data_IF_672405206443
#
_entry.id   IF_672405206443
#
_cell.length_a   1.000
_cell.length_b   1.000
_cell.length_c   1.000
_cell.angle_alpha   90.00
_cell.angle_beta   90.00
_cell.angle_gamma   90.00
#
_symmetry.space_group_name_H-M   'P 1'
#
loop_
_entity.id
_entity.type
_entity.pdbx_description
1 polymer ?
#
# COMPACT_ATOMS: atom_id res chain seq x y z
N UNK A 1 19.33 -3.15 12.89
CA UNK A 1 19.85 -1.70 12.68
C UNK A 1 18.92 -0.60 13.24
N UNK A 2 19.04 0.21 13.76
CA UNK A 2 18.43 1.65 14.99
C UNK A 2 18.22 2.33 13.42
N UNK A 3 17.13 2.17 13.99
CA UNK A 3 16.39 3.33 12.57
C UNK A 3 16.83 4.65 12.40
N UNK A 4 16.66 5.03 11.10
CA UNK A 4 17.71 6.60 11.17
C UNK A 4 16.44 7.63 11.40
N UNK A 5 17.05 8.80 12.16
CA UNK A 5 16.29 9.58 12.59
C UNK A 5 14.98 9.95 11.31
N UNK A 6 15.88 10.19 10.19
CA UNK A 6 14.77 10.42 8.83
C UNK A 6 13.64 9.84 9.28
N UNK A 7 14.40 7.93 8.72
CA UNK A 7 13.15 7.14 8.73
C UNK A 7 12.27 7.37 9.89
N UNK A 8 12.86 7.28 11.00
CA UNK A 8 11.40 7.50 12.18
C UNK A 8 10.24 8.84 12.35
N UNK A 9 11.23 10.23 11.59
CA UNK A 9 9.59 11.07 10.73
C UNK A 9 8.98 10.29 9.93
N UNK A 10 9.62 9.94 8.96
CA UNK A 10 8.95 9.46 7.86
C UNK A 10 7.50 8.04 8.11
N UNK A 11 7.98 7.40 9.03
CA UNK A 11 7.14 6.05 9.51
C UNK A 11 6.10 7.15 10.13
N UNK A 12 6.65 8.20 11.35
CA UNK A 12 5.67 8.95 11.98
C UNK A 12 4.62 9.71 11.21
N UNK A 13 5.28 10.25 10.31
CA UNK A 13 4.25 10.95 9.04
C UNK A 13 3.34 10.15 8.61
N UNK A 14 3.42 8.77 8.47
CA UNK A 14 3.02 8.16 6.87
C UNK A 14 2.00 7.51 7.93
N UNK A 15 2.01 7.14 9.44
CA UNK A 15 1.05 6.13 9.92
C UNK A 15 0.49 7.40 10.40
N UNK A 16 1.23 8.69 11.24
CA UNK A 16 -0.89 9.55 11.49
C UNK A 16 -1.11 10.07 9.95
N UNK A 17 -0.58 10.00 8.77
CA UNK A 17 -1.53 10.49 7.52
C UNK A 17 -2.23 9.43 7.06
N UNK A 18 -1.76 8.26 6.90
CA UNK A 18 -2.66 7.01 7.00
C UNK A 18 -4.43 7.10 8.16
N UNK A 19 -3.95 7.58 9.20
CA UNK A 19 -5.05 7.71 10.48
C UNK A 19 -6.07 8.57 10.30
N UNK A 20 -5.26 9.75 10.41
CA UNK A 20 -6.26 11.02 10.45
C UNK A 20 -5.93 11.95 8.73
N UNK A 21 -5.92 11.81 7.41
CA UNK A 21 -5.12 12.40 6.62
C UNK A 21 -4.58 13.47 6.84
N UNK A 22 -3.89 13.97 5.50
CA UNK A 22 -3.14 15.05 5.65
C UNK A 22 -3.19 16.05 6.10
N UNK A 23 -4.71 16.76 5.73
CA UNK A 23 -4.80 18.10 6.32
C UNK A 23 -4.47 18.37 7.98
N UNK A 24 -5.60 17.22 8.50
CA UNK A 24 -5.49 16.90 9.94
C UNK A 24 -3.79 16.88 10.82
N UNK A 25 -3.14 16.15 10.27
CA UNK A 25 -1.29 16.41 10.75
C UNK A 25 -0.85 17.17 10.46
N UNK A 26 -0.29 18.48 11.69
CA UNK A 26 0.67 19.20 11.98
C UNK A 26 1.99 18.56 12.14
N UNK A 27 3.09 19.61 11.73
CA UNK A 27 3.84 19.19 12.24
C UNK A 27 4.36 19.01 13.56
N UNK A 28 4.03 19.52 14.66
CA UNK A 28 3.75 19.27 15.95
C UNK A 28 3.36 17.67 16.36
N UNK A 29 2.71 17.34 15.74
CA UNK A 29 2.08 15.82 15.52
C UNK A 29 3.33 14.81 14.98
N UNK A 30 3.32 15.84 14.10
CA UNK A 30 5.06 14.30 13.53
C UNK A 30 6.51 14.69 14.52
N UNK A 31 6.80 15.53 14.76
CA UNK A 31 7.91 15.47 16.25
C UNK A 31 7.44 15.01 16.91
N UNK A 32 6.45 14.94 18.01
CA UNK A 32 6.04 14.23 18.94
C UNK A 32 5.37 12.46 18.99
N UNK A 33 5.14 12.50 17.55
CA UNK A 33 4.95 11.07 16.93
C UNK A 33 6.37 9.78 16.75
N UNK A 34 7.62 10.76 16.39
CA UNK A 34 8.64 10.51 15.81
C UNK A 34 9.47 10.63 16.87
N UNK A 35 9.43 11.30 18.11
CA UNK A 35 10.06 11.22 19.23
C UNK A 35 11.98 11.68 18.52
N UNK A 36 11.88 12.71 17.54
CA UNK A 36 12.83 13.23 17.15
C UNK A 36 12.66 14.52 17.50
N UNK A 37 13.75 15.26 17.98
CA UNK A 37 13.99 17.07 18.34
C UNK A 37 13.98 17.45 17.18
N UNK A 38 13.11 18.58 17.55
CA UNK A 38 12.18 19.35 16.73
C UNK A 38 13.55 20.27 15.46
N UNK A 39 14.62 20.21 16.07
CA UNK A 39 15.32 21.24 15.29
C UNK A 39 16.16 20.12 14.56
N UNK A 40 16.16 18.43 14.19
CA UNK A 40 16.45 17.74 13.25
C UNK A 40 15.27 17.16 12.60
N UNK A 41 13.86 17.36 12.75
CA UNK A 41 12.95 17.52 11.71
C UNK A 41 13.08 18.29 10.65
N UNK A 42 13.81 19.73 11.20
CA UNK A 42 13.80 21.06 10.28
C UNK A 42 15.06 20.99 9.65
N UNK A 43 16.05 20.36 10.04
CA UNK A 43 17.19 20.01 9.46
C UNK A 43 17.14 18.98 8.68
N UNK A 44 16.51 17.68 8.61
CA UNK A 44 16.29 17.08 7.65
C UNK A 44 15.09 17.12 6.48
N UNK A 45 14.22 18.38 6.27
CA UNK A 45 13.07 18.31 5.92
C UNK A 45 12.48 20.23 5.68
N UNK A 46 14.13 20.90 5.22
CA UNK A 46 13.61 21.81 5.53
C UNK A 46 12.38 22.54 4.51
N UNK A 47 12.23 21.49 3.51
CA UNK A 47 10.46 21.52 2.80
C UNK A 47 9.55 21.06 3.70
N UNK A 48 9.52 21.10 5.21
CA UNK A 48 8.15 21.30 5.87
C UNK A 48 7.43 20.50 5.69
N UNK A 49 6.39 20.04 6.24
CA UNK A 49 5.29 18.96 5.79
C UNK A 49 5.03 18.30 4.39
N UNK A 50 5.04 19.24 3.53
CA UNK A 50 4.98 18.39 2.78
C UNK A 50 6.00 17.73 1.69
N UNK A 51 6.74 18.13 1.48
CA UNK A 51 8.30 17.42 1.69
C UNK A 51 8.41 15.86 2.23
N UNK A 52 7.54 16.11 3.77
CA UNK A 52 7.49 15.03 4.51
C UNK A 52 7.02 14.16 4.15
N UNK A 53 5.42 14.98 3.63
CA UNK A 53 4.16 13.88 3.27
C UNK A 53 4.60 13.18 2.10
N UNK A 54 5.06 13.83 1.25
CA UNK A 54 5.68 13.36 -0.49
C UNK A 54 6.62 12.23 -0.41
N UNK A 55 7.70 12.55 0.92
CA UNK A 55 8.50 11.47 0.97
C UNK A 55 8.12 10.22 1.82
N UNK A 56 7.14 10.56 2.86
CA UNK A 56 6.15 9.40 3.73
C UNK A 56 5.82 8.53 2.50
N UNK A 57 4.86 9.11 1.94
CA UNK A 57 4.18 8.43 0.84
C UNK A 57 5.14 7.61 -0.28
N UNK A 58 6.30 8.48 -0.63
CA UNK A 58 7.13 7.40 -1.39
C UNK A 58 8.05 6.18 -0.28
N UNK A 59 7.96 6.31 0.64
CA UNK A 59 8.43 5.35 1.26
C UNK A 59 7.55 3.79 1.76
N UNK A 60 6.49 4.67 2.23
CA UNK A 60 5.06 3.48 3.01
C UNK A 60 5.04 2.57 1.22
N UNK A 61 4.93 3.45 0.43
CA UNK A 61 4.63 2.75 -0.93
C UNK A 61 5.19 1.85 -1.29
N UNK A 62 6.80 2.16 -1.19
CA UNK A 62 7.80 0.96 -1.24
C UNK A 62 7.69 -0.04 -0.75
N UNK A 63 6.96 0.07 0.62
CA UNK A 63 6.85 -1.32 1.30
C UNK A 63 5.69 -2.30 1.00
N UNK A 64 4.88 -1.16 0.62
CA UNK A 64 3.35 -1.76 0.08
C UNK A 64 3.61 -2.74 -1.46
N UNK A 65 4.27 -1.96 -2.66
CA UNK A 65 4.76 -2.34 -4.26
C UNK A 65 5.26 -4.23 -3.62
N UNK A 66 5.55 -4.16 -2.35
CA UNK A 66 5.98 -6.35 -2.07
C UNK A 66 4.73 -7.06 -1.66
N UNK A 67 3.68 -6.39 -1.90
CA UNK A 67 2.84 -6.80 -1.15
C UNK A 67 1.94 -8.35 -2.27
N UNK A 68 2.18 -7.73 -3.53
CA UNK A 68 1.46 -8.28 -4.53
C UNK A 68 2.44 -10.01 -4.84
N UNK A 69 3.57 -9.81 -4.81
CA UNK A 69 4.97 -11.09 -4.84
C UNK A 69 4.93 -11.68 -3.03
N UNK A 70 4.50 -11.30 -1.72
CA UNK A 70 4.35 -11.35 -0.87
C UNK A 70 3.09 -12.66 -0.64
N UNK A 71 1.94 -12.01 -0.91
CA UNK A 71 0.43 -12.77 -1.30
C UNK A 71 0.73 -13.82 -2.38
N UNK A 72 1.04 -13.65 -3.26
CA UNK A 72 0.70 -14.38 -4.49
C UNK A 72 1.80 -15.62 -4.41
N UNK A 73 2.95 -15.19 -3.71
CA UNK A 73 3.91 -16.03 -4.11
C UNK A 73 3.87 -17.73 -3.82
N UNK A 74 2.87 -18.02 -2.34
CA UNK A 74 2.80 -19.14 -1.93
C UNK A 74 1.93 -20.29 -2.91
N UNK A 75 1.39 -19.66 -3.80
CA UNK A 75 0.23 -19.71 -4.61
C UNK A 75 0.79 -19.98 -6.05
N UNK A 76 0.18 -21.22 -6.83
CA UNK A 76 0.01 -21.64 -8.32
C UNK A 76 -1.55 -21.43 -8.97
N UNK A 77 -2.54 -21.27 -7.71
CA UNK A 77 -3.82 -20.82 -8.86
C UNK A 77 -3.96 -19.33 -8.78
N UNK A 78 -4.24 -18.87 -8.98
CA UNK A 78 -4.10 -17.07 -9.41
C UNK A 78 -5.68 -16.82 -8.40
N UNK A 79 -6.57 -17.80 -8.53
CA UNK A 79 -8.14 -17.63 -8.02
C UNK A 79 -7.62 -17.65 -6.46
N UNK A 80 -7.21 -18.60 -6.20
CA UNK A 80 -7.04 -19.29 -5.03
C UNK A 80 -6.34 -18.01 -4.48
N UNK A 81 -4.48 -17.51 -4.77
CA UNK A 81 -4.20 -16.39 -4.22
C UNK A 81 -4.62 -15.21 -4.00
N UNK A 82 -6.14 -14.93 -4.80
CA UNK A 82 -6.42 -13.74 -4.51
C UNK A 82 -7.57 -13.94 -3.81
N UNK A 83 -8.21 -15.38 -3.25
CA UNK A 83 -9.59 -15.16 -2.07
C UNK A 83 -8.40 -15.13 -0.80
N UNK A 84 -7.36 -16.20 -0.84
CA UNK A 84 -6.40 -16.01 0.23
C UNK A 84 -5.52 -14.45 0.80
N UNK A 85 -5.60 -13.68 -0.37
CA UNK A 85 -4.93 -11.87 -0.13
C UNK A 85 -6.36 -11.22 0.51
N UNK A 86 -7.27 -11.16 0.17
CA UNK A 86 -8.74 -10.83 0.55
C UNK A 86 -8.63 -11.35 2.11
N UNK A 87 -8.93 -12.78 2.36
CA UNK A 87 -9.22 -13.18 3.82
C UNK A 87 -7.85 -12.58 4.73
N UNK A 88 -6.43 -12.42 3.89
CA UNK A 88 -5.52 -12.14 4.73
C UNK A 88 -5.70 -10.67 5.36
N UNK A 89 -5.80 -9.86 4.03
CA UNK A 89 -6.55 -8.49 4.11
C UNK A 89 -7.65 -8.39 5.53
N UNK A 90 -8.92 -9.30 5.34
CA UNK A 90 -9.57 -8.68 6.39
C UNK A 90 -9.18 -9.11 7.81
N UNK A 91 -8.66 -10.29 7.84
CA UNK A 91 -7.75 -10.95 9.42
C UNK A 91 -6.79 -9.50 9.73
N UNK A 92 -5.85 -8.88 9.43
CA UNK A 92 -5.35 -7.59 9.31
C UNK A 92 -6.09 -6.50 9.54
N UNK A 93 -7.31 -6.70 8.68
CA UNK A 93 -7.94 -5.24 9.62
C UNK A 93 -8.84 -5.39 10.54
N UNK A 94 -9.26 -6.79 11.34
CA UNK A 94 -9.60 -6.92 11.96
C UNK A 94 -9.12 -6.68 13.25
N UNK A 95 -7.95 -7.61 13.32
CA UNK A 95 -6.21 -7.49 14.49
C UNK A 95 -6.10 -6.27 14.80
N UNK A 96 -6.07 -4.96 13.40
CA UNK A 96 -6.38 -3.58 13.95
C UNK A 96 -6.83 -3.08 14.47
N UNK A 97 -8.14 -3.36 14.96
CA UNK A 97 -9.31 -2.71 15.57
C UNK A 97 -9.64 -1.39 13.97
N UNK A 98 -9.63 -2.10 12.68
CA UNK A 98 -9.94 -1.42 11.60
C UNK A 98 -9.07 -0.43 10.98
N UNK A 99 -7.55 -0.04 12.05
CA UNK A 99 -6.87 0.77 11.03
C UNK A 99 -6.25 0.41 10.17
N UNK A 100 -6.00 -0.27 9.81
CA UNK A 100 -5.13 -1.14 8.71
C UNK A 100 -5.88 -0.85 7.36
N UNK A 101 -5.44 0.51 6.65
CA UNK A 101 -5.78 1.21 6.17
C UNK A 101 -3.99 0.96 4.82
N UNK A 102 -4.60 0.95 3.67
CA UNK A 102 -3.56 1.80 2.50
C UNK A 102 -2.82 2.91 2.57
N UNK A 103 -1.68 3.38 2.91
CA UNK A 103 -0.54 4.18 3.09
C UNK A 103 -1.07 5.70 2.22
N UNK A 104 -1.35 5.78 0.90
CA UNK A 104 -1.21 5.62 0.22
C UNK A 104 -2.39 6.74 -0.11
N UNK A 105 -3.42 5.64 -0.22
CA UNK A 105 -4.79 6.13 -0.71
C UNK A 105 -5.80 7.14 0.01
N UNK A 106 -5.58 7.37 1.26
CA UNK A 106 -6.10 8.62 1.89
C UNK A 106 -5.59 9.71 1.69
N UNK A 107 -4.12 10.20 1.37
CA UNK A 107 -3.76 11.00 1.63
C UNK A 107 -4.10 11.30 -0.49
N UNK A 108 -3.80 10.45 -1.42
CA UNK A 108 -4.79 10.63 -2.32
C UNK A 108 -5.47 11.19 -3.08
N UNK A 109 -6.32 10.65 -2.22
CA UNK A 109 -7.97 11.30 -2.51
C UNK A 109 -8.20 12.74 -1.17
N UNK A 110 -7.60 12.87 -0.65
CA UNK A 110 -7.58 14.28 -0.15
C UNK A 110 -7.14 15.05 -0.78
N UNK A 111 -6.10 15.17 -1.71
CA UNK A 111 -4.79 15.75 -1.59
C UNK A 111 -5.05 15.92 -3.71
N UNK A 112 -5.78 15.61 -4.25
CA UNK A 112 -5.49 15.54 -5.37
C UNK A 112 -5.99 16.60 -6.25
N UNK A 113 -6.94 17.21 -5.91
CA UNK A 113 -7.28 18.84 -6.18
C UNK A 113 -6.58 19.89 -5.32
N UNK A 114 -5.76 19.77 -4.51
CA UNK A 114 -5.46 21.01 -3.46
C UNK A 114 -3.55 21.01 -3.75
N UNK A 115 -2.89 19.63 -3.68
CA UNK A 115 -1.75 19.76 -3.24
C UNK A 115 -0.76 18.78 -4.74
N UNK A 116 -0.81 19.39 -5.81
CA UNK A 116 -0.10 18.60 -6.91
C UNK A 116 1.14 17.87 -6.88
N UNK A 117 2.30 18.51 -6.17
CA UNK A 117 3.49 17.67 -5.22
C UNK A 117 3.20 16.27 -4.78
N UNK A 118 1.56 16.09 -4.23
CA UNK A 118 1.55 15.06 -3.36
C UNK A 118 0.21 14.38 -4.21
N UNK A 119 -0.40 15.08 -5.37
CA UNK A 119 -1.26 14.13 -6.51
C UNK A 119 -0.01 13.20 -6.89
N UNK A 120 0.70 14.46 -7.53
CA UNK A 120 2.13 13.45 -8.22
C UNK A 120 2.58 12.37 -8.02
N UNK A 121 3.60 12.31 -6.56
CA UNK A 121 4.11 11.54 -5.93
C UNK A 121 2.61 10.05 -5.36
N UNK A 122 1.62 10.58 -5.41
CA UNK A 122 0.54 8.85 -5.11
C UNK A 122 0.67 8.68 -6.70
N UNK A 123 0.38 9.48 -7.30
CA UNK A 123 0.24 8.66 -9.06
C UNK A 123 1.07 7.95 -9.40
N UNK A 124 2.56 8.25 -8.94
CA UNK A 124 4.19 7.34 -9.51
C UNK A 124 3.92 6.34 -8.50
N UNK A 125 3.81 6.67 -6.81
CA UNK A 125 3.27 5.13 -6.36
C UNK A 125 2.94 4.10 -6.84
N UNK A 126 1.07 4.52 -7.32
CA UNK A 126 0.10 3.89 -7.43
C UNK A 126 0.87 3.24 -9.20
N UNK A 127 1.22 3.81 -10.24
CA UNK A 127 1.88 3.69 -11.23
C UNK A 127 2.80 2.54 -10.77
N UNK A 128 3.96 2.93 -9.88
CA UNK A 128 5.21 1.86 -9.59
C UNK A 128 4.10 0.36 -9.01
N UNK A 129 3.27 0.17 -8.37
CA UNK A 129 2.52 -0.81 -7.65
C UNK A 129 1.74 -2.00 -8.94
N UNK A 130 1.49 -0.77 -9.46
CA UNK A 130 0.86 -1.81 -10.91
C UNK A 130 1.50 -2.20 -11.83
N UNK A 131 2.59 -1.29 -12.33
CA UNK A 131 3.91 -2.02 -13.05
C UNK A 131 4.45 -3.04 -12.79
N UNK A 132 5.01 -2.94 -11.11
CA UNK A 132 5.54 -4.02 -10.66
C UNK A 132 4.85 -5.55 -10.16
N UNK A 133 3.64 -5.11 -9.94
CA UNK A 133 2.38 -6.02 -9.86
C UNK A 133 2.16 -6.94 -11.04
N UNK A 134 2.63 -5.92 -12.41
CA UNK A 134 1.88 -6.60 -13.70
C UNK A 134 3.28 -7.59 -14.19
N UNK A 135 4.14 -6.86 -14.14
CA UNK A 135 5.49 -7.40 -14.63
C UNK A 135 5.54 -8.81 -13.88
N UNK A 136 5.37 -8.96 -11.78
CA UNK A 136 5.52 -9.93 -11.36
C UNK A 136 4.47 -10.81 -12.09
N UNK A 137 3.51 -10.74 -12.31
CA UNK A 137 2.46 -11.75 -13.04
C UNK A 137 3.22 -12.10 -14.39
N UNK A 138 3.55 -11.53 -14.83
CA UNK A 138 4.17 -11.90 -16.42
C UNK A 138 5.10 -12.82 -16.04
N UNK A 139 6.41 -12.39 -15.10
CA UNK A 139 7.25 -13.42 -14.87
C UNK A 139 6.46 -14.88 -14.34
N UNK A 140 5.74 -14.85 -14.23
CA UNK A 140 4.85 -15.78 -13.68
C UNK A 140 4.16 -17.09 -14.68
N UNK A 141 3.87 -16.51 -15.77
CA UNK A 141 3.68 -17.09 -16.84
C UNK A 141 2.29 -16.29 -17.70
N UNK A 142 1.69 -15.37 -16.94
CA UNK A 142 0.63 -15.20 -17.72
C UNK A 142 1.18 -13.71 -18.71
N UNK A 143 0.03 -13.61 -19.76
CA UNK A 143 0.04 -12.97 -21.10
C UNK A 143 0.34 -11.32 -19.97
N UNK A 144 0.66 -10.23 -21.09
CA UNK A 144 0.55 -8.71 -20.43
C UNK A 144 -0.42 -8.28 -20.46
N UNK A 145 -1.46 -8.41 -20.65
CA UNK A 145 -3.21 -7.75 -20.63
C UNK A 145 -3.70 -8.50 -19.58
N UNK A 146 -3.79 -9.75 -19.35
CA UNK A 146 -4.19 -10.28 -18.19
C UNK A 146 -3.53 -10.07 -17.07
N UNK A 147 -2.10 -9.77 -16.84
CA UNK A 147 -1.34 -9.76 -15.68
C UNK A 147 -1.82 -8.13 -15.33
N UNK A 148 -2.02 -6.80 -16.93
CA UNK A 148 -2.27 -5.71 -16.13
C UNK A 148 -3.67 -5.92 -15.48
N UNK A 149 -4.77 -6.73 -16.13
CA UNK A 149 -6.06 -6.94 -15.78
C UNK A 149 -5.71 -7.10 -14.34
N UNK A 150 -5.73 -8.25 -13.69
CA UNK A 150 -5.96 -8.56 -12.71
C UNK A 150 -4.82 -7.65 -11.79
N UNK A 151 -4.08 -7.19 -11.89
CA UNK A 151 -3.30 -5.89 -10.94
C UNK A 151 -3.76 -4.64 -10.74
N UNK A 152 -4.47 -4.19 -11.90
CA UNK A 152 -5.31 -2.88 -11.48
C UNK A 152 -6.60 -3.67 -10.87
N UNK A 153 -7.39 -4.87 -11.18
CA UNK A 153 -8.61 -5.06 -10.49
C UNK A 153 -8.35 -5.43 -9.24
N UNK A 154 -7.38 -5.96 -9.18
CA UNK A 154 -6.57 -6.42 -7.67
C UNK A 154 -6.94 -5.11 -6.48
N UNK A 155 -5.79 -4.06 -6.79
CA UNK A 155 -5.92 -2.96 -6.63
C UNK A 155 -7.04 -2.18 -6.16
N UNK A 156 -7.97 -1.73 -7.13
CA UNK A 156 -9.19 -1.33 -6.99
C UNK A 156 -9.93 -2.03 -6.10
N UNK A 157 -9.71 -3.45 -5.93
CA UNK A 157 -11.23 -3.90 -5.56
C UNK A 157 -10.22 -3.76 -3.76
N UNK A 158 -9.41 -3.93 -3.08
CA UNK A 158 -8.62 -4.13 -2.49
C UNK A 158 -8.76 -2.68 -1.57
N UNK A 159 -8.58 -1.34 -2.06
CA UNK A 159 -8.77 0.03 -1.67
C UNK A 159 -10.51 -0.14 -1.78
N UNK A 160 -10.87 -0.20 -1.97
CA UNK A 160 -12.45 0.46 -2.12
C UNK A 160 -13.10 -0.84 -0.91
N UNK A 161 -12.73 -1.64 -1.02
CA UNK A 161 -12.84 -2.79 0.74
C UNK A 161 -12.25 -2.37 1.27
N UNK A 162 -10.90 -2.05 1.41
CA UNK A 162 -10.59 -1.18 2.70
C UNK A 162 -11.10 0.38 3.54
N UNK A 163 -11.50 1.02 2.60
CA UNK A 163 -12.67 2.09 2.66
C UNK A 163 -13.83 1.65 3.47
N UNK A 164 -15.02 0.63 2.66
CA UNK A 164 -15.86 -0.03 3.59
C UNK A 164 -15.54 -0.18 4.99
N UNK A 165 -14.66 -1.20 4.65
CA UNK A 165 -14.37 -2.13 6.27
C UNK A 165 -14.24 -1.51 7.24
N UNK A 166 -12.99 -0.19 7.00
CA UNK A 166 -13.14 0.74 7.86
C UNK A 166 -14.31 1.36 8.15
N UNK A 167 -14.84 1.91 7.04
CA UNK A 167 -16.18 2.79 7.57
C UNK A 167 -16.88 2.24 8.45
N UNK A 168 -17.12 0.79 8.11
CA UNK A 168 -18.46 0.01 8.55
C UNK A 168 -18.09 -1.01 9.78
N UNK A 169 -16.85 -0.67 10.14
CA UNK A 169 -16.00 -1.20 11.30
C UNK A 169 -16.74 -2.98 10.99
N UNK A 170 -16.50 -3.57 9.77
CA UNK A 170 -16.77 -5.02 9.06
C UNK A 170 -15.48 -5.27 8.27
N UNK A 171 -15.53 -7.05 8.37
CA UNK A 171 -14.44 -7.64 7.43
C UNK A 171 -15.32 -7.65 5.93
N UNK A 172 -16.21 -7.67 6.22
CA UNK A 172 -17.37 -8.43 5.08
C UNK A 172 -16.79 -8.08 3.59
N UNK A 173 -16.75 -6.49 3.47
CA UNK A 173 -16.38 -6.13 1.68
C UNK A 173 -15.17 -6.62 1.80
N UNK A 174 -14.13 -6.65 2.16
CA UNK A 174 -12.72 -7.60 1.67
C UNK A 174 -13.21 -8.64 1.43
N UNK A 175 -14.39 -9.82 2.62
CA UNK A 175 -14.76 -10.88 2.34
C UNK A 175 -14.92 -11.35 0.81
N UNK A 176 -15.96 -10.22 0.59
CA UNK A 176 -16.98 -10.39 -0.33
C UNK A 176 -16.36 -9.78 -1.94
N UNK A 177 -15.52 -8.73 -1.91
CA UNK A 177 -14.80 -8.38 -2.84
C UNK A 177 -13.84 -9.50 -3.27
N UNK A 178 -13.06 -10.29 -2.24
CA UNK A 178 -12.61 -11.37 -2.63
C UNK A 178 -13.32 -12.77 -3.48
N UNK A 179 -14.61 -12.96 -2.77
CA UNK A 179 -15.21 -13.94 -2.98
C UNK A 179 -16.01 -13.46 -4.68
N UNK A 180 -16.06 -12.16 -5.02
CA UNK A 180 -16.50 -11.74 -6.04
C UNK A 180 -15.13 -12.13 -7.98
N UNK A 181 -13.97 -11.75 -7.14
CA UNK A 181 -13.19 -11.58 -7.75
C UNK A 181 -12.26 -12.87 -8.14
N UNK A 182 -12.00 -13.66 -7.50
CA UNK A 182 -11.25 -15.00 -7.46
C UNK A 182 -11.81 -15.80 -8.28
N UNK A 183 -13.24 -16.61 -8.45
CA UNK A 183 -13.47 -16.69 -9.66
C UNK A 183 -13.24 -16.65 -11.09
N UNK A 184 -12.78 -14.91 -10.88
CA UNK A 184 -12.53 -14.82 -12.85
C UNK A 184 -11.17 -15.70 -13.30
N UNK A 185 -10.36 -15.89 -11.82
CA UNK A 185 -9.07 -16.29 -12.42
C UNK A 185 -9.13 -17.29 -11.29
N UNK A 186 -9.79 -18.66 -11.42
CA UNK A 186 -9.91 -19.99 -10.81
C UNK A 186 -9.46 -20.70 -11.86
N UNK A 187 -8.22 -21.79 -11.76
CA UNK A 187 -7.73 -22.17 -12.83
C UNK A 187 -6.57 -21.83 -13.62
N UNK A 188 -6.81 -20.61 -13.35
CA UNK A 188 -5.05 -20.14 -14.41
C UNK A 188 -4.20 -20.11 -12.97
N UNK A 189 -3.35 -21.21 -14.11
CA UNK A 189 -2.11 -21.36 -13.39
C UNK A 189 -1.08 -20.30 -13.34
N UNK A 190 -0.23 -20.34 -12.51
CA UNK A 190 1.24 -19.86 -12.30
C UNK A 190 2.13 -20.07 -11.99
N UNK A 191 3.38 -20.19 -12.87
CA UNK A 191 4.46 -21.05 -12.29
C UNK A 191 5.01 -20.72 -10.75
N UNK A 192 5.78 -21.17 -10.05
CA UNK A 192 6.11 -21.08 -8.95
C UNK A 192 7.23 -19.68 -8.90
N UNK A 193 7.18 -19.71 -7.70
CA UNK A 193 7.95 -18.24 -7.28
C UNK A 193 9.29 -18.69 -7.40
N UNK A 194 10.70 -18.60 -8.31
CA UNK A 194 11.58 -18.38 -7.55
C UNK A 194 12.11 -17.23 -7.34
N UNK A 195 12.40 -16.54 -5.87
CA UNK A 195 13.22 -15.60 -5.76
C UNK A 195 14.25 -15.52 -6.73
N UNK A 196 14.75 -14.22 -7.45
CA UNK A 196 15.61 -13.72 -7.61
C UNK A 196 16.72 -14.47 -6.73
N UNK A 197 18.18 -15.32 -7.54
CA UNK A 197 19.07 -15.08 -6.92
C UNK A 197 19.96 -14.71 -6.45
N UNK A 198 20.07 -14.10 -5.06
CA UNK A 198 20.91 -13.05 -4.60
C UNK A 198 22.38 -13.68 -5.62
N UNK A 199 22.65 -12.79 -6.00
CA UNK A 199 24.31 -13.06 -6.73
C UNK A 199 25.37 -12.54 -5.57
N UNK A 200 25.69 -12.59 -4.97
CA UNK A 200 26.95 -12.36 -3.92
C UNK A 200 27.57 -11.42 -4.52
#
# INVERSE_FOLDING_TARGET
MARSTREAILTAAAELMRRKGYGAVGMKDIVTASGAPVGSLYHHFPGGKLQIAREALINAGRAYGLLIPTLMGPHTDLGAAIEDAFAQAAADMAGTGFANMCPVAGVAAETADTEEELREAAAAVFTGWLDGGSAYFVARGLDSDTAREVTVALVAALEGAFILARTMRSTEPLILAGHALAPRYRGVAMSAFAPASTGG
#
